data_IF_488724907576
#
_entry.id   IF_488724907576
#
_cell.length_a   1.000
_cell.length_b   1.000
_cell.length_c   1.000
_cell.angle_alpha   90.00
_cell.angle_beta   90.00
_cell.angle_gamma   90.00
#
_symmetry.space_group_name_H-M   'P 1'
#
loop_
_entity.id
_entity.type
_entity.pdbx_description
1 polymer ?
#
# COMPACT_ATOMS: atom_id res chain seq x y z
N UNK A 1 8.46 43.90 2.48
CA UNK A 1 8.16 44.79 3.82
C UNK A 1 7.30 46.12 3.56
N UNK A 2 6.02 46.13 3.35
CA UNK A 2 5.20 47.29 2.81
C UNK A 2 4.48 47.60 3.94
N UNK A 3 4.86 48.06 5.62
CA UNK A 3 4.15 48.07 6.73
C UNK A 3 2.76 48.89 6.27
N UNK A 4 2.99 50.17 5.63
CA UNK A 4 1.76 50.91 5.58
C UNK A 4 0.56 50.27 4.14
N UNK A 5 0.96 49.43 3.74
CA UNK A 5 0.05 48.67 2.72
C UNK A 5 -0.17 47.48 3.17
N UNK A 6 -2.02 47.11 3.15
CA UNK A 6 -2.99 45.90 3.78
C UNK A 6 -2.59 45.04 2.78
N UNK A 7 -2.19 45.45 1.23
CA UNK A 7 -2.54 44.19 0.81
C UNK A 7 -1.65 42.75 1.10
N UNK A 8 -2.01 41.72 0.90
CA UNK A 8 -1.06 40.62 1.62
C UNK A 8 0.04 40.16 0.36
N UNK A 9 -0.20 41.17 -1.11
CA UNK A 9 0.85 41.34 -1.90
C UNK A 9 1.55 42.10 -2.28
N UNK A 10 2.83 42.46 -2.74
CA UNK A 10 2.78 43.73 -3.07
C UNK A 10 3.71 43.91 -4.18
N UNK A 11 4.22 44.78 -5.06
CA UNK A 11 4.90 44.80 -6.03
C UNK A 11 6.12 44.69 -5.76
N UNK A 12 7.35 43.72 -6.25
CA UNK A 12 8.73 44.05 -6.39
C UNK A 12 9.67 45.05 -6.27
N UNK A 13 10.13 45.57 -4.93
CA UNK A 13 11.37 46.67 -5.11
C UNK A 13 12.30 46.54 -6.94
N UNK A 14 12.64 45.56 -6.87
CA UNK A 14 13.45 45.19 -7.96
C UNK A 14 13.15 44.23 -8.63
N UNK A 15 12.86 44.17 -9.95
CA UNK A 15 11.82 42.90 -10.99
C UNK A 15 10.72 43.32 -11.40
N UNK A 16 9.94 42.77 -12.00
CA UNK A 16 8.87 42.08 -12.39
C UNK A 16 8.38 41.28 -11.14
N UNK A 17 7.06 41.50 -11.15
CA UNK A 17 6.17 40.76 -10.20
C UNK A 17 5.64 41.29 -8.55
N UNK A 18 4.74 40.21 -8.01
CA UNK A 18 4.79 40.61 -6.94
C UNK A 18 5.46 39.60 -5.65
N UNK A 19 5.50 40.37 -4.61
CA UNK A 19 5.90 39.19 -3.58
C UNK A 19 4.81 39.28 -2.42
N UNK A 20 5.13 38.48 -1.11
CA UNK A 20 4.22 38.50 -0.20
C UNK A 20 4.64 39.53 0.71
N UNK A 21 3.70 40.30 1.50
CA UNK A 21 3.86 41.69 2.00
C UNK A 21 3.79 40.45 3.52
N UNK A 22 4.67 40.43 4.21
CA UNK A 22 5.40 40.03 5.61
C UNK A 22 4.95 41.02 6.75
N UNK A 23 4.36 42.43 6.46
CA UNK A 23 4.07 43.20 7.16
C UNK A 23 2.25 43.03 7.62
N UNK A 24 1.57 42.15 6.72
CA UNK A 24 0.34 41.98 7.26
C UNK A 24 0.34 40.41 7.81
N UNK A 25 -0.63 40.02 8.37
CA UNK A 25 -1.30 38.51 8.99
C UNK A 25 -1.45 37.69 7.37
N UNK A 26 -2.47 37.92 6.38
CA UNK A 26 -2.86 37.39 5.54
C UNK A 26 -1.52 37.06 4.25
N UNK A 27 -0.20 37.97 4.51
CA UNK A 27 1.09 37.60 4.02
C UNK A 27 2.03 36.81 4.28
N UNK A 28 2.12 37.04 6.01
CA UNK A 28 2.77 36.12 6.30
C UNK A 28 2.05 34.52 6.58
N UNK A 29 0.80 34.63 7.08
CA UNK A 29 -0.03 33.44 6.52
C UNK A 29 0.20 32.61 4.95
N UNK A 30 -0.12 33.07 3.81
CA UNK A 30 0.65 32.58 2.50
C UNK A 30 1.80 32.40 2.60
N UNK A 31 2.75 32.77 3.17
CA UNK A 31 4.49 32.53 3.56
C UNK A 31 4.30 31.15 3.73
N UNK A 32 3.50 31.00 5.19
CA UNK A 32 3.78 30.28 5.80
C UNK A 32 3.13 29.00 5.17
N UNK A 33 1.79 28.84 4.32
CA UNK A 33 1.21 28.06 3.83
C UNK A 33 2.05 27.78 2.67
N UNK A 34 2.66 28.38 2.07
CA UNK A 34 3.97 27.85 1.10
C UNK A 34 5.25 26.92 1.70
N UNK A 35 5.74 27.70 2.64
CA UNK A 35 6.65 26.88 3.51
C UNK A 35 6.25 25.29 3.61
N UNK A 36 5.30 25.55 4.36
CA UNK A 36 4.66 23.91 4.85
C UNK A 36 4.16 23.43 3.49
N UNK A 37 4.02 23.53 2.66
CA UNK A 37 4.01 23.16 1.20
C UNK A 37 5.21 22.01 0.66
N UNK A 38 6.11 22.72 0.69
CA UNK A 38 7.41 22.67 0.17
C UNK A 38 7.85 21.93 0.94
N UNK A 39 7.60 21.96 2.20
CA UNK A 39 8.26 21.17 3.59
C UNK A 39 7.60 19.30 3.02
N UNK A 40 6.30 19.28 3.16
CA UNK A 40 5.33 18.29 2.93
C UNK A 40 5.72 17.74 1.83
N UNK A 41 6.40 18.61 0.41
CA UNK A 41 7.08 17.53 -0.52
C UNK A 41 8.44 17.11 -0.17
N UNK A 42 9.45 17.88 0.18
CA UNK A 42 10.52 17.28 0.83
C UNK A 42 10.42 16.18 1.59
N UNK A 43 9.69 16.26 2.10
CA UNK A 43 9.39 14.84 3.31
C UNK A 43 8.88 13.89 2.76
N UNK A 44 7.97 14.01 1.23
CA UNK A 44 7.91 12.44 0.68
C UNK A 44 9.04 11.41 -0.02
N UNK A 45 9.88 11.70 -0.08
CA UNK A 45 10.42 10.72 -0.72
C UNK A 45 11.24 9.88 0.86
N UNK A 46 11.77 10.90 2.08
CA UNK A 46 12.16 9.96 3.22
C UNK A 46 11.55 8.92 3.66
N UNK A 47 10.06 9.46 3.45
CA UNK A 47 8.54 8.92 4.04
C UNK A 47 8.47 7.38 3.30
N UNK A 48 8.73 8.00 2.36
CA UNK A 48 8.33 6.93 1.01
C UNK A 48 9.57 5.61 1.19
N UNK A 49 10.92 6.10 1.23
CA UNK A 49 11.49 4.90 1.62
C UNK A 49 11.53 4.61 3.16
N UNK A 50 11.15 5.12 3.75
CA UNK A 50 11.37 4.28 5.14
C UNK A 50 10.13 3.10 4.84
N UNK A 51 8.90 3.71 4.21
CA UNK A 51 7.78 2.86 4.06
C UNK A 51 8.13 1.74 3.22
N UNK A 52 8.98 1.97 1.85
CA UNK A 52 9.69 0.67 1.01
C UNK A 52 10.32 -0.16 1.88
N UNK A 53 11.19 0.19 2.78
CA UNK A 53 11.71 -1.05 3.35
C UNK A 53 11.35 -1.20 4.90
N UNK A 54 10.43 -0.67 5.29
CA UNK A 54 9.56 -1.48 6.54
C UNK A 54 8.68 -2.62 6.07
N UNK A 55 9.13 -3.91 6.37
CA UNK A 55 8.43 -5.43 6.01
C UNK A 55 6.89 -5.05 6.68
N UNK A 56 6.21 -5.76 6.17
CA UNK A 56 4.99 -6.00 5.50
C UNK A 56 4.13 -6.67 6.95
N UNK A 57 3.68 -6.62 7.74
CA UNK A 57 3.04 -7.51 9.18
C UNK A 57 1.55 -7.95 8.10
N UNK A 58 2.05 -9.03 7.77
CA UNK A 58 0.95 -9.87 6.79
C UNK A 58 0.51 -10.81 8.23
N UNK A 59 -0.62 -10.89 8.19
CA UNK A 59 -1.00 -12.29 8.55
C UNK A 59 -2.56 -12.57 8.37
N UNK A 60 -2.75 -14.18 7.78
CA UNK A 60 -3.86 -15.06 7.41
C UNK A 60 -4.33 -15.82 8.66
N UNK A 61 -5.85 -15.46 8.75
CA UNK A 61 -6.64 -16.19 9.70
C UNK A 61 -7.78 -16.81 8.73
N UNK A 62 -7.53 -17.88 9.91
CA UNK A 62 -9.16 -18.72 9.23
C UNK A 62 -10.28 -18.56 10.67
N UNK A 63 -11.22 -17.79 9.60
CA UNK A 63 -12.32 -17.18 11.02
C UNK A 63 -13.25 -18.72 11.21
N UNK A 64 -13.93 -18.88 12.25
CA UNK A 64 -14.68 -19.81 12.69
C UNK A 64 -16.03 -19.77 12.06
N UNK A 65 -16.12 -18.60 11.27
CA UNK A 65 -17.33 -18.32 10.40
C UNK A 65 -16.92 -18.95 8.93
N UNK A 66 -15.82 -20.10 8.53
CA UNK A 66 -15.37 -20.40 7.47
C UNK A 66 -15.28 -20.09 6.96
N UNK A 67 -14.10 -18.54 6.86
CA UNK A 67 -13.45 -17.63 6.04
C UNK A 67 -12.05 -17.63 5.86
N UNK A 68 -10.92 -17.60 4.75
CA UNK A 68 -10.03 -17.05 4.73
C UNK A 68 -9.41 -15.61 5.22
N UNK A 69 -9.15 -15.49 5.86
CA UNK A 69 -8.90 -13.67 5.97
C UNK A 69 -7.76 -13.43 5.81
N UNK A 70 -7.44 -12.42 4.70
CA UNK A 70 -5.71 -11.63 5.17
C UNK A 70 -5.90 -10.59 5.66
N UNK A 71 -4.83 -10.12 6.13
CA UNK A 71 -4.38 -9.15 7.05
C UNK A 71 -2.91 -8.17 6.74
N UNK A 72 -3.30 -6.64 6.48
CA UNK A 72 -2.08 -6.04 6.88
C UNK A 72 -2.03 -5.31 8.25
N UNK A 73 -1.62 -5.59 9.29
CA UNK A 73 -1.51 -5.10 10.33
C UNK A 73 -2.96 -5.48 10.90
N UNK A 74 -3.37 -4.53 11.28
CA UNK A 74 -4.84 -4.62 11.64
C UNK A 74 -5.86 -4.51 10.52
N UNK A 75 -5.52 -4.21 9.40
CA UNK A 75 -6.42 -3.66 8.29
C UNK A 75 -7.03 -5.22 7.19
N UNK A 76 -8.01 -5.53 7.51
CA UNK A 76 -8.47 -7.10 6.66
C UNK A 76 -8.46 -6.19 5.27
N UNK A 77 -7.63 -6.64 4.54
CA UNK A 77 -7.82 -6.64 2.86
C UNK A 77 -8.49 -7.70 2.41
N UNK A 78 -9.03 -9.02 2.36
CA UNK A 78 -9.27 -10.10 1.54
C UNK A 78 -10.15 -11.27 2.56
N UNK A 79 -11.42 -11.24 2.39
CA UNK A 79 -12.13 -11.95 2.82
C UNK A 79 -12.70 -13.03 1.54
N UNK A 80 -11.85 -14.96 2.16
CA UNK A 80 -12.54 -15.38 1.14
C UNK A 80 -13.08 -16.44 1.68
N UNK A 81 -14.44 -16.69 1.26
CA UNK A 81 -15.38 -17.90 1.90
C UNK A 81 -14.29 -19.29 1.51
N UNK A 82 -15.00 -20.43 2.38
CA UNK A 82 -14.55 -21.37 2.27
C UNK A 82 -14.69 -22.51 1.47
N UNK A 83 -15.89 -22.37 1.03
CA UNK A 83 -16.51 -22.45 0.39
C UNK A 83 -16.79 -22.61 -1.67
N UNK A 84 -16.39 -21.17 -1.84
CA UNK A 84 -15.83 -20.93 -2.87
C UNK A 84 -14.42 -21.02 -3.49
N UNK A 85 -13.46 -21.52 -2.24
CA UNK A 85 -12.27 -21.75 -2.76
C UNK A 85 -12.41 -23.91 -3.76
N UNK A 86 -11.69 -23.62 -4.70
CA UNK A 86 -11.77 -24.62 -5.61
C UNK A 86 -9.89 -25.23 -5.41
N UNK A 87 -9.30 -24.30 -5.55
CA UNK A 87 -8.04 -25.16 -5.93
C UNK A 87 -7.10 -24.35 -4.52
N UNK A 88 -6.25 -24.44 -3.80
CA UNK A 88 -4.95 -24.28 -2.48
C UNK A 88 -3.95 -25.09 -3.45
N UNK A 89 -2.64 -23.83 -3.27
CA UNK A 89 -1.56 -24.11 -4.01
C UNK A 89 -0.22 -23.63 -3.26
N UNK A 90 0.88 -23.81 -2.62
CA UNK A 90 2.19 -23.45 -2.51
C UNK A 90 3.21 -23.41 -3.41
N UNK A 91 3.49 -22.15 -3.52
CA UNK A 91 4.63 -21.69 -4.68
C UNK A 91 5.75 -21.45 -3.53
N UNK A 92 7.33 -21.98 -4.11
CA UNK A 92 8.27 -21.58 -3.63
C UNK A 92 8.97 -19.88 -4.41
N UNK A 93 8.30 -19.47 -5.15
CA UNK A 93 8.42 -17.94 -5.75
C UNK A 93 7.10 -17.45 -6.76
N UNK A 94 7.33 -16.43 -6.18
CA UNK A 94 6.48 -15.56 -6.74
C UNK A 94 6.91 -15.23 -8.67
N UNK A 95 5.57 -15.89 -9.60
CA UNK A 95 5.76 -15.29 -10.83
C UNK A 95 5.60 -13.71 -11.31
N UNK A 96 6.46 -13.64 -12.56
CA UNK A 96 6.29 -12.63 -12.85
C UNK A 96 5.11 -11.78 -12.78
N UNK A 97 4.75 -10.45 -12.14
CA UNK A 97 3.76 -9.81 -12.12
C UNK A 97 3.50 -8.75 -12.56
N UNK A 98 2.98 -7.75 -13.37
CA UNK A 98 2.79 -6.20 -13.59
C UNK A 98 1.29 -5.95 -12.64
N UNK A 99 1.56 -4.33 -12.24
CA UNK A 99 0.49 -3.73 -11.49
C UNK A 99 -0.75 -3.47 -12.14
N UNK A 100 -1.37 -3.50 -12.40
CA UNK A 100 -2.87 -3.28 -12.52
C UNK A 100 -3.70 -1.66 -11.17
N UNK A 101 -3.58 -2.20 -10.54
CA UNK A 101 -3.72 -0.97 -9.40
C UNK A 101 -3.33 -1.69 -8.00
N UNK A 102 -3.03 -0.37 -7.20
CA UNK A 102 -2.61 -1.47 -5.34
C UNK A 102 -1.32 -0.42 -5.55
N UNK A 103 -0.78 -1.38 -4.38
CA UNK A 103 0.30 -0.62 -3.42
C UNK A 103 1.71 -1.84 -4.50
N UNK A 104 2.65 -1.40 -4.45
CA UNK A 104 3.90 -2.35 -4.82
C UNK A 104 5.03 -1.39 -4.40
N UNK A 105 5.93 -2.59 -3.41
CA UNK A 105 6.63 -1.97 -2.48
C UNK A 105 7.27 -2.81 -2.45
N UNK A 106 9.23 -2.27 -1.88
CA UNK A 106 10.05 -3.64 -1.79
C UNK A 106 9.23 -4.72 -0.85
N UNK A 107 8.42 -4.90 0.17
CA UNK A 107 8.01 -5.65 1.55
C UNK A 107 6.40 -5.85 1.35
N UNK A 108 5.89 -5.08 0.38
CA UNK A 108 4.37 -5.14 0.43
C UNK A 108 3.36 -5.06 -0.81
N UNK A 109 3.29 -5.95 -1.99
CA UNK A 109 1.74 -5.84 -2.91
C UNK A 109 0.92 -6.43 -2.03
N UNK A 110 0.01 -5.30 -2.55
CA UNK A 110 -1.52 -5.41 -2.48
C UNK A 110 -2.35 -4.84 -3.28
N UNK A 111 -3.31 -5.62 -4.62
CA UNK A 111 -4.11 -5.21 -5.26
C UNK A 111 -4.55 -5.94 -6.09
N UNK A 112 -4.36 -5.27 -7.86
CA UNK A 112 -4.98 -6.33 -8.65
C UNK A 112 -3.76 -6.20 -9.23
N UNK A 113 -3.31 -7.17 -9.75
CA UNK A 113 -2.14 -7.18 -10.65
C UNK A 113 -2.07 -8.24 -11.84
N UNK A 114 -1.58 -8.33 -13.06
CA UNK A 114 -1.87 -9.53 -13.95
C UNK A 114 -0.46 -10.38 -14.27
N UNK A 115 -0.68 -11.43 -13.75
CA UNK A 115 0.22 -12.86 -14.15
C UNK A 115 0.26 -13.02 -15.64
N UNK A 116 1.40 -13.53 -15.60
CA UNK A 116 1.34 -14.32 -17.44
C UNK A 116 0.94 -15.49 -17.17
N UNK A 117 0.30 -16.75 -15.98
CA UNK A 117 -0.46 -17.50 -16.52
C UNK A 117 -2.02 -17.47 -15.62
N UNK A 118 -1.68 -16.93 -14.45
CA UNK A 118 -2.99 -16.58 -14.08
C UNK A 118 -3.60 -15.54 -14.61
N UNK A 119 -3.65 -14.77 -15.26
CA UNK A 119 -4.31 -13.42 -15.58
C UNK A 119 -4.40 -12.34 -14.87
N UNK A 120 -5.35 -12.41 -14.75
CA UNK A 120 -5.95 -10.76 -13.28
C UNK A 120 -5.83 -11.90 -11.80
N UNK A 121 -5.54 -11.24 -10.45
CA UNK A 121 -5.14 -11.62 -10.06
C UNK A 121 -5.56 -10.45 -8.92
N UNK A 122 -5.33 -10.82 -7.52
CA UNK A 122 -5.79 -10.09 -6.23
C UNK A 122 -4.22 -10.77 -5.14
N UNK A 123 -3.25 -9.69 -4.73
CA UNK A 123 -2.23 -9.67 -3.96
C UNK A 123 -2.53 -9.08 -2.62
N UNK A 124 -2.13 -9.78 -1.66
CA UNK A 124 -1.81 -9.37 -0.16
C UNK A 124 -0.51 -10.32 0.37
N UNK A 125 0.54 -9.83 0.25
CA UNK A 125 1.67 -10.66 0.03
C UNK A 125 2.82 -9.74 -0.33
N UNK A 126 4.19 -10.29 0.52
CA UNK A 126 5.90 -9.85 0.54
C UNK A 126 5.99 -10.58 -0.38
N UNK A 127 6.63 -9.69 -1.82
CA UNK A 127 7.35 -9.97 -2.53
C UNK A 127 8.69 -11.01 -2.48
N UNK A 128 9.31 -10.91 -1.33
CA UNK A 128 10.39 -11.59 -0.94
C UNK A 128 10.47 -12.52 0.18
N UNK A 129 9.22 -13.29 0.32
CA UNK A 129 8.76 -14.24 1.18
C UNK A 129 9.02 -15.51 0.18
N UNK A 130 9.65 -16.86 1.16
CA UNK A 130 10.08 -17.83 0.26
C UNK A 130 8.54 -18.90 0.16
N UNK A 131 7.74 -18.31 0.79
CA UNK A 131 6.56 -19.32 0.55
C UNK A 131 5.38 -18.22 -0.32
N UNK A 132 4.28 -18.67 -1.05
CA UNK A 132 3.11 -18.02 -1.59
C UNK A 132 2.30 -19.17 -1.84
N UNK A 133 1.14 -18.20 -0.95
CA UNK A 133 -0.04 -18.97 -1.51
C UNK A 133 -1.10 -18.60 -2.10
N UNK A 134 -1.06 -19.75 -2.84
CA UNK A 134 -2.10 -19.16 -4.35
C UNK A 134 -3.54 -19.98 -3.55
N UNK A 135 -4.59 -19.62 -3.81
CA UNK A 135 -5.69 -19.78 -3.73
C UNK A 135 -6.48 -19.40 -4.76
N UNK A 136 -7.36 -19.98 -5.86
CA UNK A 136 -8.56 -20.46 -6.67
C UNK A 136 -9.56 -20.34 -6.13
N UNK A 137 -10.66 -19.79 -6.56
CA UNK A 137 -11.82 -19.33 -6.29
C UNK A 137 -12.74 -19.13 -7.12
N UNK A 138 -14.02 -19.21 -7.21
CA UNK A 138 -15.05 -19.13 -8.52
C UNK A 138 -14.51 -17.77 -8.87
N UNK A 139 -14.33 -16.72 -8.03
CA UNK A 139 -14.49 -14.71 -8.31
C UNK A 139 -13.14 -14.92 -8.75
N UNK A 140 -12.23 -15.52 -8.92
CA UNK A 140 -10.42 -14.97 -8.96
C UNK A 140 -9.35 -15.69 -8.34
N UNK A 141 -8.46 -15.40 -8.35
CA UNK A 141 -7.62 -15.91 -8.08
C UNK A 141 -6.43 -14.69 -6.98
N UNK A 142 -6.54 -15.61 -5.53
CA UNK A 142 -5.57 -15.04 -4.86
C UNK A 142 -4.48 -14.87 -4.63
N UNK A 143 -3.22 -14.39 -4.36
CA UNK A 143 -1.23 -14.97 -3.98
C UNK A 143 -1.68 -13.98 -2.85
N UNK A 144 -1.17 -14.60 -1.43
CA UNK A 144 -1.24 -14.73 -0.45
C UNK A 144 0.00 -14.56 0.53
N UNK A 145 0.92 -14.16 1.43
CA UNK A 145 1.60 -14.67 2.35
C UNK A 145 1.16 -14.38 3.55
N UNK A 146 1.91 -15.47 4.51
CA UNK A 146 1.55 -14.83 6.21
C UNK A 146 2.80 -13.90 6.56
N UNK A 147 3.35 -13.40 7.77
CA UNK A 147 4.76 -13.20 8.48
C UNK A 147 5.51 -14.02 8.44
N UNK A 148 5.22 -15.33 7.74
CA UNK A 148 6.11 -16.00 7.97
C UNK A 148 5.96 -17.54 7.03
N UNK A 149 7.00 -17.81 6.29
CA UNK A 149 6.93 -19.21 5.28
C UNK A 149 6.36 -20.12 6.23
N UNK A 150 6.73 -20.49 7.78
CA UNK A 150 6.06 -21.86 7.82
C UNK A 150 4.39 -21.49 8.44
N UNK A 151 4.22 -19.91 8.81
CA UNK A 151 2.84 -19.76 9.11
C UNK A 151 1.78 -19.69 7.80
N UNK A 152 2.74 -19.15 6.62
CA UNK A 152 1.60 -19.73 5.19
C UNK A 152 1.53 -21.44 4.75
N UNK A 153 2.48 -21.92 5.34
CA UNK A 153 2.75 -23.08 4.87
C UNK A 153 1.46 -24.11 5.62
N UNK A 154 1.32 -23.62 7.17
CA UNK A 154 0.37 -24.49 8.09
C UNK A 154 -1.31 -24.29 7.80
N UNK A 155 -1.07 -22.47 7.51
CA UNK A 155 -2.41 -22.42 6.80
C UNK A 155 -2.61 -22.96 5.42
N UNK A 156 -1.85 -23.42 4.49
CA UNK A 156 -2.08 -24.06 3.04
C UNK A 156 -2.57 -25.63 3.38
N UNK A 157 -1.58 -25.79 4.52
CA UNK A 157 -1.98 -27.68 4.97
C UNK A 157 -3.41 -27.57 5.47
N UNK A 158 -3.66 -27.02 6.34
CA UNK A 158 -4.99 -26.91 7.28
C UNK A 158 -6.16 -26.88 6.31
N UNK A 159 -5.95 -25.43 5.22
CA UNK A 159 -7.29 -25.44 3.75
C UNK A 159 -6.88 -26.60 3.17
N UNK A 160 -6.25 -27.02 2.88
CA UNK A 160 -5.68 -28.16 2.14
C UNK A 160 -6.81 -29.72 3.00
N UNK A 161 -6.98 -29.60 3.98
CA UNK A 161 -6.99 -30.77 4.93
C UNK A 161 -8.85 -30.68 5.05
N UNK A 162 -8.85 -29.59 5.24
CA UNK A 162 -10.75 -29.01 4.94
C UNK A 162 -11.39 -29.11 4.02
N UNK A 163 -10.41 -28.93 2.60
CA UNK A 163 -11.46 -29.18 1.66
C UNK A 163 -11.16 -30.49 1.09
N UNK A 164 -10.70 -31.28 1.79
CA UNK A 164 -10.24 -32.37 1.47
C UNK A 164 -11.76 -33.62 2.00
#
# INVERSE_FOLDING_TARGET
>A
YAPDDTRASVPKRIGKGTTANLATLRGKLAVAVNVIAIAAILLTGPVLGVLDHTPARLELQVSPTVELQSYHGKTRKYIIPLDSITKVQVYPSLPEASRVGGIDLEHYWQGTFVMVHDGTVHLCLDPTAGKFLRVETEDGIFWLTDETDEQTEKVADWLTEELS
#
